data_IF_733296675921
#
_entry.id   IF_733296675921
#
_cell.length_a   1.000
_cell.length_b   1.000
_cell.length_c   1.000
_cell.angle_alpha   90.00
_cell.angle_beta   90.00
_cell.angle_gamma   90.00
#
_symmetry.space_group_name_H-M   'P 1'
#
loop_
_entity.id
_entity.type
_entity.pdbx_description
1 polymer ?
#
# COMPACT_ATOMS: atom_id res chain seq x y z
N UNK A 1 5.06 -10.78 12.81
CA UNK A 1 5.30 -9.66 11.79
C UNK A 1 4.41 -10.31 10.49
N UNK A 2 3.29 -9.84 10.13
CA UNK A 2 2.23 -9.81 9.17
C UNK A 2 2.83 -9.21 7.90
N UNK A 3 3.21 -9.86 6.81
CA UNK A 3 3.13 -9.46 5.24
C UNK A 3 1.44 -8.07 5.04
N UNK A 4 2.00 -7.25 5.22
CA UNK A 4 0.60 -5.99 4.67
C UNK A 4 0.56 -6.33 2.98
N UNK A 5 -0.90 -6.25 3.13
CA UNK A 5 -1.61 -6.14 1.97
C UNK A 5 -2.72 -4.68 1.68
N UNK A 6 -2.90 -4.47 0.55
CA UNK A 6 -3.49 -3.19 0.40
C UNK A 6 -4.94 -3.69 -0.36
N UNK A 7 -5.96 -3.17 -0.08
CA UNK A 7 -7.42 -3.38 -0.75
C UNK A 7 -8.26 -2.19 -0.88
N UNK A 8 -7.95 -2.06 -2.44
CA UNK A 8 -9.23 -1.34 -3.21
C UNK A 8 -10.46 -1.55 -2.64
N UNK A 9 -11.37 -0.50 -3.20
CA UNK A 9 -12.64 -0.85 -3.23
C UNK A 9 -13.50 0.32 -3.99
N UNK A 10 -14.72 0.06 -4.48
CA UNK A 10 -15.60 1.57 -5.21
C UNK A 10 -14.66 2.03 -6.34
N UNK A 11 -14.83 3.52 -6.09
CA UNK A 11 -14.13 4.44 -7.48
C UNK A 11 -12.52 4.21 -7.43
N UNK A 12 -12.25 3.89 -6.38
CA UNK A 12 -10.37 4.04 -6.34
C UNK A 12 -9.66 2.41 -6.84
N UNK A 13 -10.59 1.36 -6.45
CA UNK A 13 -10.44 0.32 -7.09
C UNK A 13 -10.84 0.19 -8.46
N UNK A 14 -11.43 1.09 -9.37
CA UNK A 14 -11.57 1.64 -10.58
C UNK A 14 -10.39 2.32 -11.24
N UNK A 15 -10.02 3.07 -10.24
CA UNK A 15 -9.28 4.26 -11.04
C UNK A 15 -8.01 3.31 -11.09
N UNK A 16 -7.48 2.61 -10.00
CA UNK A 16 -6.13 2.36 -9.79
C UNK A 16 -6.30 0.93 -9.92
N UNK A 17 -6.73 0.06 -11.44
CA UNK A 17 -7.52 -1.03 -11.53
C UNK A 17 -5.78 -1.79 -12.21
N UNK A 18 -5.11 -1.13 -12.96
CA UNK A 18 -4.21 -1.76 -13.90
C UNK A 18 -2.67 -1.01 -12.88
N UNK A 19 -2.65 -0.62 -11.31
CA UNK A 19 -1.39 0.23 -10.85
C UNK A 19 -0.89 -1.05 -9.93
N UNK A 20 0.14 -1.34 -9.33
CA UNK A 20 0.57 -2.45 -8.20
C UNK A 20 0.84 -1.35 -7.32
N UNK A 21 0.71 -1.82 -6.43
CA UNK A 21 0.83 -1.12 -4.88
C UNK A 21 1.74 -1.91 -4.07
N UNK A 22 3.32 -0.97 -4.21
CA UNK A 22 4.24 -2.06 -3.13
C UNK A 22 4.23 -1.19 -2.17
N UNK A 23 4.12 -1.59 -1.22
CA UNK A 23 3.77 -1.32 0.52
C UNK A 23 4.75 -2.09 1.64
N UNK A 24 5.62 -0.98 2.04
CA UNK A 24 6.40 -1.68 3.49
C UNK A 24 5.70 -0.79 4.78
N UNK A 25 6.15 -1.16 5.77
CA UNK A 25 6.05 -1.11 7.24
C UNK A 25 6.75 -1.44 8.04
N UNK A 26 7.53 -0.46 8.82
CA UNK A 26 8.00 -0.19 9.71
C UNK A 26 7.80 0.46 11.19
N UNK A 27 8.15 -0.01 12.59
CA UNK A 27 7.76 1.16 13.66
C UNK A 27 9.11 0.85 14.09
N UNK A 28 9.37 2.03 15.41
CA UNK A 28 10.83 2.29 16.35
C UNK A 28 9.92 2.88 17.36
N UNK A 29 10.06 2.22 18.65
CA UNK A 29 9.54 2.63 19.64
C UNK A 29 8.30 2.96 19.42
N UNK A 30 8.21 4.53 19.47
CA UNK A 30 6.40 4.93 19.68
C UNK A 30 5.89 5.60 18.27
N UNK A 31 6.99 5.14 17.61
CA UNK A 31 6.80 5.82 15.68
C UNK A 31 6.48 4.39 15.03
N UNK A 32 5.70 4.95 13.84
CA UNK A 32 5.43 4.06 13.04
C UNK A 32 5.40 4.39 11.78
N UNK A 33 5.77 4.20 10.48
CA UNK A 33 6.52 4.64 9.51
C UNK A 33 5.97 3.91 8.26
N UNK A 34 5.32 4.46 6.76
CA UNK A 34 5.11 3.35 5.94
C UNK A 34 5.48 3.78 4.36
N UNK A 35 6.20 3.35 3.90
CA UNK A 35 6.15 3.67 1.98
C UNK A 35 5.39 3.03 1.02
N UNK A 36 4.87 3.52 -0.01
CA UNK A 36 4.24 2.88 -0.68
C UNK A 36 4.43 3.21 -2.13
N UNK A 37 4.96 2.59 -3.30
CA UNK A 37 4.95 2.90 -4.40
C UNK A 37 3.92 2.86 -5.34
N UNK A 38 3.27 3.32 -6.65
CA UNK A 38 2.50 3.40 -7.13
C UNK A 38 3.37 2.64 -8.79
N UNK A 39 3.04 1.41 -8.95
CA UNK A 39 3.62 1.34 -10.15
C UNK A 39 2.71 1.21 -11.49
N UNK A 40 2.81 2.01 -12.33
CA UNK A 40 1.65 2.06 -13.67
C UNK A 40 2.17 1.35 -14.71
N UNK A 41 1.94 0.99 -16.00
CA UNK A 41 2.41 0.01 -17.36
C UNK A 41 3.70 0.99 -17.87
#
# INVERSE_FOLDING_TARGET
MGRPRVRLSGAIAKHLADVTIHVSLTHEGDTAAAVAILEAP
#
